data_IF_765523465353
#
_entry.id   IF_765523465353
#
_cell.length_a   1.000
_cell.length_b   1.000
_cell.length_c   1.000
_cell.angle_alpha   90.00
_cell.angle_beta   90.00
_cell.angle_gamma   90.00
#
_symmetry.space_group_name_H-M   'P 1'
#
loop_
_entity.id
_entity.type
_entity.pdbx_description
1 polymer ?
#
# COMPACT_ATOMS: atom_id res chain seq x y z
N UNK A 1 0.69 -23.12 -9.24
CA UNK A 1 0.27 -22.14 -10.04
C UNK A 1 0.32 -20.72 -8.85
N UNK A 2 0.70 -19.88 -8.79
CA UNK A 2 0.64 -18.75 -8.04
C UNK A 2 -0.20 -18.08 -8.87
N UNK A 3 -1.38 -17.83 -7.90
CA UNK A 3 -2.59 -16.85 -8.13
C UNK A 3 -2.04 -15.17 -8.78
N UNK A 4 -2.63 -14.57 -9.85
CA UNK A 4 -2.52 -13.62 -10.50
C UNK A 4 -3.00 -12.96 -9.67
N UNK A 5 -1.92 -12.83 -8.83
CA UNK A 5 -2.10 -10.97 -7.85
C UNK A 5 -2.33 -9.92 -8.46
N UNK A 6 -3.86 -9.48 -9.24
CA UNK A 6 -4.15 -8.25 -9.30
C UNK A 6 -3.16 -7.33 -8.61
N UNK A 7 -2.34 -6.41 -9.13
CA UNK A 7 -1.68 -5.21 -8.74
C UNK A 7 -2.46 -4.28 -8.87
N UNK A 8 -3.24 -4.04 -8.36
CA UNK A 8 -4.39 -2.47 -8.61
C UNK A 8 -3.46 -1.62 -8.77
N UNK A 9 -2.37 -0.87 -8.73
CA UNK A 9 -1.32 0.05 -8.80
C UNK A 9 -0.90 0.52 -10.64
N UNK A 10 -0.90 1.43 -11.19
CA UNK A 10 -0.77 1.15 -12.13
C UNK A 10 0.58 2.07 -12.28
N UNK A 11 1.18 1.58 -11.86
CA UNK A 11 3.06 1.44 -11.80
C UNK A 11 3.49 0.96 -10.34
N UNK A 12 4.69 0.55 -10.54
CA UNK A 12 5.76 0.59 -9.53
C UNK A 12 5.88 1.53 -8.25
N UNK A 13 5.45 0.85 -6.89
CA UNK A 13 5.56 1.72 -5.94
C UNK A 13 7.25 1.60 -5.33
N UNK A 14 7.89 2.79 -5.36
CA UNK A 14 9.14 1.83 -4.63
C UNK A 14 9.34 2.44 -3.01
N UNK A 15 9.67 4.49 -2.39
CA UNK A 15 9.02 4.43 -1.09
C UNK A 15 8.28 4.09 -0.62
N UNK A 16 7.98 2.98 0.67
CA UNK A 16 7.19 3.30 1.73
C UNK A 16 6.99 3.76 3.01
N UNK A 17 6.49 4.25 3.55
CA UNK A 17 6.44 4.34 4.70
C UNK A 17 5.00 4.81 5.99
N UNK A 18 5.09 4.21 6.96
CA UNK A 18 4.57 4.16 8.10
C UNK A 18 4.42 5.43 9.03
N UNK A 19 3.19 5.38 8.99
CA UNK A 19 2.65 6.44 10.59
C UNK A 19 3.32 5.73 11.77
N UNK A 20 3.76 6.48 12.76
CA UNK A 20 3.78 5.76 13.86
C UNK A 20 2.83 4.50 14.84
N UNK A 21 1.34 5.69 14.91
CA UNK A 21 0.21 4.79 15.23
C UNK A 21 -0.07 2.70 14.04
N UNK A 22 0.78 3.26 13.02
CA UNK A 22 0.35 1.56 12.37
C UNK A 22 -0.99 1.53 11.66
N UNK A 23 -1.72 3.56 11.48
CA UNK A 23 -2.93 3.43 11.00
C UNK A 23 -2.83 3.60 9.44
N UNK A 24 -1.51 4.30 8.91
CA UNK A 24 -1.88 4.78 7.52
C UNK A 24 -0.40 3.94 6.86
N UNK A 25 -0.18 4.16 5.56
CA UNK A 25 0.96 3.55 5.06
C UNK A 25 0.97 4.77 3.73
N UNK A 26 2.02 5.20 3.15
CA UNK A 26 2.01 5.96 1.89
C UNK A 26 3.41 5.47 1.36
N UNK A 27 2.74 5.58 0.13
CA UNK A 27 3.64 5.09 -0.79
C UNK A 27 4.01 6.16 -1.98
N UNK A 28 5.10 6.24 -2.97
CA UNK A 28 5.33 7.10 -4.17
C UNK A 28 5.65 6.22 -5.10
N UNK A 29 5.05 6.83 -6.08
CA UNK A 29 5.34 6.61 -7.71
C UNK A 29 6.23 7.12 -8.41
N UNK A 30 6.85 6.70 -9.49
CA UNK A 30 8.01 7.52 -9.88
C UNK A 30 7.29 8.86 -11.32
N UNK A 31 5.82 8.65 -11.37
CA UNK A 31 5.10 9.85 -11.43
C UNK A 31 4.87 11.21 -10.51
N UNK A 32 5.56 10.89 -9.58
CA UNK A 32 5.46 12.23 -8.54
C UNK A 32 3.96 11.80 -7.77
N UNK A 33 3.18 10.76 -8.12
CA UNK A 33 1.65 10.42 -7.62
C UNK A 33 2.01 9.74 -5.76
N UNK A 34 1.53 10.74 -5.39
CA UNK A 34 1.68 9.69 -3.85
C UNK A 34 0.20 8.79 -3.24
N UNK A 35 0.06 7.81 -3.00
CA UNK A 35 -1.25 7.39 -2.64
C UNK A 35 -0.84 6.60 -1.49
N UNK A 36 -2.12 6.59 -0.27
CA UNK A 36 -2.34 6.86 1.22
C UNK A 36 -3.46 5.68 1.07
N UNK A 37 -3.24 4.61 2.14
CA UNK A 37 -3.66 3.57 2.36
C UNK A 37 -4.51 3.31 4.33
N UNK A 38 -5.61 3.13 4.14
CA UNK A 38 -5.42 2.68 5.95
C UNK A 38 -5.52 1.35 6.22
N UNK A 39 -4.36 1.42 7.22
CA UNK A 39 -4.55 -0.11 7.71
C UNK A 39 -5.25 -0.23 8.59
N UNK A 40 -6.37 -1.28 8.14
CA UNK A 40 -7.80 -1.55 9.14
C UNK A 40 -7.09 -3.52 9.31
N UNK A 41 -7.00 -3.55 10.71
CA UNK A 41 -6.87 -4.91 11.19
C UNK A 41 -7.93 -5.81 11.16
N UNK A 42 -7.85 -6.84 9.89
CA UNK A 42 -8.97 -7.74 10.46
C UNK A 42 -8.38 -8.85 11.26
N UNK A 43 -9.40 -8.56 12.63
CA UNK A 43 -9.15 -9.85 14.09
C UNK A 43 -10.52 -10.70 13.06
N UNK A 44 -10.24 -11.87 12.92
CA UNK A 44 -11.33 -12.97 12.86
C UNK A 44 -11.84 -13.26 13.93
N UNK A 45 -13.05 -12.51 14.92
CA UNK A 45 -13.45 -13.38 16.25
C UNK A 45 -13.88 -15.01 16.09
#
# INVERSE_FOLDING_TARGET
>A
PQVEVKSFLAEPIKPLAGNHQGTYLAGGALSGDIYLWEVSLHIHA
#
